data_IF_616183181801
#
_entry.id   IF_616183181801
#
_cell.length_a   1.000
_cell.length_b   1.000
_cell.length_c   1.000
_cell.angle_alpha   90.00
_cell.angle_beta   90.00
_cell.angle_gamma   90.00
#
_symmetry.space_group_name_H-M   'P 1'
#
loop_
_entity.id
_entity.type
_entity.pdbx_description
1 polymer ?
#
# COMPACT_ATOMS: atom_id res chain seq x y z
N UNK A 1 -0.94 -3.20 28.19
CA UNK A 1 -2.05 -1.61 27.73
C UNK A 1 -2.02 -1.27 26.57
N UNK A 2 -0.90 -1.16 26.51
CA UNK A 2 -0.85 0.18 25.09
C UNK A 2 -1.03 -0.88 23.87
N UNK A 3 -0.09 -1.61 23.77
CA UNK A 3 0.44 -2.84 22.93
C UNK A 3 -1.00 -3.51 22.50
N UNK A 4 -1.79 -3.55 23.41
CA UNK A 4 -3.05 -4.79 23.37
C UNK A 4 -4.05 -3.63 22.12
N UNK A 5 -3.98 -2.09 22.54
CA UNK A 5 -4.98 -1.41 22.21
C UNK A 5 -4.49 -1.22 20.48
N UNK A 6 -3.34 -0.65 20.89
CA UNK A 6 -2.72 -0.28 18.81
C UNK A 6 -2.66 -1.92 18.16
N UNK A 7 -2.64 -2.96 18.51
CA UNK A 7 -2.89 -4.44 17.55
C UNK A 7 -4.82 -4.31 17.83
N UNK A 8 -5.72 -4.41 18.80
CA UNK A 8 -6.84 -4.61 18.39
C UNK A 8 -7.30 -3.40 17.45
N UNK A 9 -6.41 -2.14 17.56
CA UNK A 9 -6.82 -0.95 16.37
C UNK A 9 -6.23 -1.12 14.95
N UNK A 10 -5.49 -2.41 15.08
CA UNK A 10 -4.89 -2.33 13.48
C UNK A 10 -6.01 -3.89 13.29
N UNK A 11 -6.17 -4.78 13.71
CA UNK A 11 -7.00 -5.75 13.72
C UNK A 11 -8.46 -5.37 12.84
N UNK A 12 -8.75 -3.77 13.96
CA UNK A 12 -9.95 -2.98 13.58
C UNK A 12 -10.04 -2.33 12.05
N UNK A 13 -8.81 -2.30 11.55
CA UNK A 13 -8.28 -1.61 10.38
C UNK A 13 -8.64 -2.35 9.35
N UNK A 14 -8.10 -3.95 9.48
CA UNK A 14 -7.88 -4.96 8.59
C UNK A 14 -9.52 -5.44 8.24
N UNK A 15 -10.13 -5.60 9.26
CA UNK A 15 -11.41 -6.08 9.47
C UNK A 15 -12.22 -5.15 8.17
N UNK A 16 -11.93 -3.73 8.71
CA UNK A 16 -12.72 -2.67 7.61
C UNK A 16 -12.36 -2.95 6.32
N UNK A 17 -11.04 -3.20 6.50
CA UNK A 17 -10.08 -3.19 4.66
C UNK A 17 -11.16 -4.56 4.03
N UNK A 18 -10.81 -5.52 4.75
CA UNK A 18 -11.00 -6.60 4.08
C UNK A 18 -13.13 -6.48 3.52
N UNK A 19 -13.83 -5.58 4.94
CA UNK A 19 -15.01 -5.74 4.43
C UNK A 19 -15.30 -4.71 3.36
N UNK A 20 -14.44 -3.76 2.75
CA UNK A 20 -14.66 -3.13 1.81
C UNK A 20 -14.31 -3.43 0.62
N UNK A 21 -12.95 -3.92 0.56
CA UNK A 21 -13.01 -4.97 -0.39
C UNK A 21 -14.08 -5.91 -1.08
N UNK A 22 -14.35 -6.98 -0.07
CA UNK A 22 -15.57 -7.54 -0.30
C UNK A 22 -16.40 -6.74 -0.71
N UNK A 23 -17.27 -6.21 -0.56
CA UNK A 23 -18.29 -4.92 -1.00
C UNK A 23 -18.19 -4.52 -2.55
N UNK A 24 -17.18 -3.91 -2.23
CA UNK A 24 -16.73 -3.74 -3.66
C UNK A 24 -16.63 -4.53 -4.56
N UNK A 25 -16.11 -5.82 -4.74
CA UNK A 25 -15.76 -6.94 -5.83
C UNK A 25 -17.15 -7.60 -5.78
N UNK A 26 -18.74 -7.56 -4.77
CA UNK A 26 -19.69 -8.48 -4.73
C UNK A 26 -20.91 -7.09 -6.01
N UNK A 27 -20.16 -5.65 -5.09
CA UNK A 27 -21.75 -4.90 -6.21
C UNK A 27 -21.13 -4.71 -7.15
N UNK A 28 -21.90 -5.51 -8.59
CA UNK A 28 -21.72 -5.25 -9.45
C UNK A 28 -21.45 -3.65 -10.21
N UNK A 29 -22.53 -2.87 -9.58
CA UNK A 29 -22.95 -1.43 -10.20
C UNK A 29 -22.08 -0.62 -9.86
N UNK A 30 -21.03 -0.96 -8.53
CA UNK A 30 -20.33 0.15 -7.92
C UNK A 30 -18.36 -0.51 -8.65
N UNK A 31 -18.66 -1.52 -9.32
CA UNK A 31 -17.57 -2.02 -9.43
C UNK A 31 -17.39 -1.37 -10.75
N UNK A 32 -19.11 -1.30 -11.81
CA UNK A 32 -18.74 -0.79 -13.03
C UNK A 32 -18.60 0.76 -12.97
N UNK A 33 -19.04 1.65 -11.95
CA UNK A 33 -18.94 3.18 -11.51
C UNK A 33 -17.27 3.64 -10.95
N UNK A 34 -16.63 2.13 -10.65
CA UNK A 34 -15.57 2.35 -10.08
C UNK A 34 -14.61 2.32 -10.91
N UNK A 35 -12.91 3.03 -10.40
CA UNK A 35 -11.80 2.81 -11.60
C UNK A 35 -11.39 1.58 -11.00
N UNK A 36 -10.80 0.46 -11.88
CA UNK A 36 -10.32 -0.57 -12.00
C UNK A 36 -9.21 -0.60 -10.91
N UNK A 37 -8.56 0.29 -11.54
CA UNK A 37 -7.00 0.56 -10.62
C UNK A 37 -7.10 0.51 -8.80
N UNK A 38 -8.47 1.70 -8.58
CA UNK A 38 -9.14 1.50 -7.32
C UNK A 38 -9.45 -0.13 -6.50
N UNK A 39 -9.77 -0.66 -7.58
CA UNK A 39 -10.17 -1.94 -7.01
C UNK A 39 -8.70 -3.25 -6.49
N UNK A 40 -7.56 -3.01 -7.54
CA UNK A 40 -6.91 -3.61 -7.65
C UNK A 40 -6.24 -2.77 -6.55
N UNK A 41 -6.23 -1.18 -5.99
CA UNK A 41 -5.04 -1.02 -4.86
C UNK A 41 -5.83 -1.49 -3.22
N UNK A 42 -7.03 -1.92 -3.36
CA UNK A 42 -7.87 -1.91 -2.27
C UNK A 42 -7.66 -4.00 -2.07
N UNK A 43 -7.42 -4.38 -2.53
CA UNK A 43 -7.20 -5.79 -3.02
C UNK A 43 -5.98 -6.36 -2.61
N UNK A 44 -4.96 -5.11 -3.47
CA UNK A 44 -3.61 -5.39 -2.67
C UNK A 44 -2.95 -4.83 -1.34
N UNK A 45 -3.44 -4.41 -0.79
CA UNK A 45 -3.35 -3.70 0.15
C UNK A 45 -4.26 -4.60 1.55
N UNK A 46 -5.08 -5.36 1.07
CA UNK A 46 -5.97 -6.32 1.68
C UNK A 46 -4.85 -7.49 2.32
N UNK A 47 -4.34 -7.88 0.93
CA UNK A 47 -3.46 -9.34 0.68
C UNK A 47 -1.91 -8.40 1.67
N UNK A 48 -1.90 -7.34 1.75
CA UNK A 48 -0.37 -6.97 2.35
C UNK A 48 -0.66 -7.33 3.75
N UNK A 49 -1.53 -6.33 4.46
CA UNK A 49 -2.16 -6.15 5.66
C UNK A 49 -2.37 -7.62 6.19
N UNK A 50 -3.04 -8.86 5.69
CA UNK A 50 -3.50 -10.09 5.91
C UNK A 50 -1.77 -10.49 6.41
N UNK A 51 -0.81 -10.59 4.99
CA UNK A 51 0.81 -10.84 5.90
C UNK A 51 1.23 -10.53 6.46
N UNK A 52 1.10 -9.31 6.94
CA UNK A 52 1.78 -8.42 7.97
C UNK A 52 0.94 -9.20 9.44
N UNK A 53 -0.17 -9.43 9.64
CA UNK A 53 -0.59 -10.13 10.36
C UNK A 53 -0.26 -11.35 10.76
N UNK A 54 -0.02 -12.18 9.63
CA UNK A 54 -0.12 -13.28 9.85
C UNK A 54 1.65 -13.68 9.86
N UNK A 55 2.43 -12.63 9.98
CA UNK A 55 3.75 -12.97 10.08
C UNK A 55 4.13 -12.07 11.31
N UNK A 56 3.61 -10.89 11.63
CA UNK A 56 3.72 -10.73 12.93
C UNK A 56 2.77 -11.60 13.86
N UNK A 57 2.18 -12.54 14.15
CA UNK A 57 1.89 -13.54 14.90
C UNK A 57 2.74 -14.94 14.95
N UNK A 58 2.99 -15.32 13.67
CA UNK A 58 4.06 -16.46 13.25
C UNK A 58 5.92 -15.95 14.12
N UNK A 59 6.09 -14.92 13.75
CA UNK A 59 7.23 -14.38 14.15
C UNK A 59 6.91 -12.64 14.48
N UNK A 60 7.03 -12.75 15.87
CA UNK A 60 7.10 -11.56 16.27
C UNK A 60 8.00 -10.30 15.72
N UNK A 61 7.71 -9.46 15.32
CA UNK A 61 8.68 -8.19 14.75
C UNK A 61 9.31 -8.55 13.55
N UNK A 62 9.10 -9.52 12.62
CA UNK A 62 9.79 -9.90 11.51
C UNK A 62 9.24 -9.69 10.34
N UNK A 63 7.99 -8.54 10.55
CA UNK A 63 6.99 -8.09 9.58
C UNK A 63 7.23 -6.76 8.95
N UNK A 64 8.58 -6.16 9.52
CA UNK A 64 9.40 -4.65 8.90
C UNK A 64 9.05 -4.65 7.77
N UNK A 65 9.89 -5.67 6.93
CA UNK A 65 9.52 -5.86 5.42
C UNK A 65 8.61 -5.37 4.41
N UNK A 66 7.52 -5.86 5.16
CA UNK A 66 6.23 -5.80 5.12
C UNK A 66 5.58 -4.54 4.29
N UNK A 67 6.21 -3.11 5.46
CA UNK A 67 5.96 -2.39 4.91
C UNK A 67 6.30 -1.59 3.56
N UNK A 68 7.38 -1.98 3.37
CA UNK A 68 8.25 -1.63 2.02
C UNK A 68 7.07 -2.06 0.66
N UNK A 69 5.97 -2.85 0.92
CA UNK A 69 5.37 -3.51 0.09
C UNK A 69 3.97 -2.50 0.38
N UNK A 70 3.73 -2.07 1.07
CA UNK A 70 2.52 -1.68 1.53
C UNK A 70 2.53 0.29 1.10
N UNK A 71 3.63 0.72 1.53
CA UNK A 71 3.74 2.23 0.95
C UNK A 71 4.47 1.95 -0.62
N UNK A 72 5.25 1.10 -1.21
CA UNK A 72 5.50 1.27 -2.44
C UNK A 72 4.06 0.79 -3.51
N UNK A 73 3.21 0.37 -2.99
CA UNK A 73 2.25 -0.39 -3.54
C UNK A 73 0.95 0.76 -3.57
N UNK A 74 0.85 1.60 -2.32
CA UNK A 74 0.20 2.51 -2.00
C UNK A 74 0.71 4.07 -3.03
N UNK A 75 1.67 3.77 -3.57
CA UNK A 75 2.28 5.03 -4.17
C UNK A 75 2.27 4.46 -5.70
N UNK A 76 2.48 3.39 -6.03
CA UNK A 76 1.96 2.73 -7.50
C UNK A 76 0.57 3.37 -7.91
N UNK A 77 0.00 2.95 -6.81
CA UNK A 77 -1.61 2.65 -7.26
C UNK A 77 -2.43 4.01 -7.52
N UNK A 78 -2.42 5.10 -6.25
CA UNK A 78 -2.74 6.31 -6.10
C UNK A 78 -2.10 7.06 -7.09
N UNK A 79 -0.50 6.96 -7.59
CA UNK A 79 -0.12 7.81 -8.83
C UNK A 79 -0.98 7.24 -9.91
N UNK A 80 -1.48 5.58 -10.51
CA UNK A 80 -2.04 5.72 -11.80
C UNK A 80 -3.44 6.34 -11.25
N UNK A 81 -4.08 6.03 -10.00
CA UNK A 81 -5.63 6.58 -10.07
C UNK A 81 -5.69 8.27 -10.11
N UNK A 82 -4.71 9.03 -9.65
CA UNK A 82 -4.44 10.47 -9.98
C UNK A 82 -4.14 10.55 -11.29
N UNK A 83 -3.48 10.26 -11.82
CA UNK A 83 -3.55 10.21 -13.54
C UNK A 83 -4.48 9.98 -14.62
N UNK A 84 -5.91 9.04 -13.48
CA UNK A 84 -6.56 9.02 -14.43
C UNK A 84 -7.85 10.09 -13.85
N UNK A 85 -7.95 9.69 -12.94
CA UNK A 85 -8.67 11.30 -12.51
C UNK A 85 -8.65 12.55 -12.47
N UNK A 86 -7.66 13.23 -12.75
CA UNK A 86 -7.10 14.50 -13.30
C UNK A 86 -7.03 14.67 -14.99
N UNK A 87 -7.65 15.86 -15.02
CA UNK A 87 -7.66 16.37 -15.89
C UNK A 87 -6.68 16.97 -16.68
N UNK A 88 -6.01 17.65 -16.03
CA UNK A 88 -4.75 18.51 -16.59
C UNK A 88 -3.26 17.34 -16.51
N UNK A 89 -2.84 17.84 -18.02
CA UNK A 89 -1.68 17.13 -18.30
C UNK A 89 -0.29 17.72 -17.19
N UNK A 90 -0.07 19.05 -16.97
CA UNK A 90 0.97 18.91 -16.28
C UNK A 90 1.11 18.29 -15.15
N UNK A 91 -0.29 17.91 -14.16
CA UNK A 91 -0.37 17.38 -13.23
C UNK A 91 -0.27 15.80 -13.46
N UNK A 92 -0.28 15.48 -14.71
CA UNK A 92 -0.24 14.13 -14.74
C UNK A 92 0.92 13.77 -15.16
N UNK A 93 1.49 14.25 -15.94
CA UNK A 93 3.09 14.34 -15.60
C UNK A 93 4.36 14.57 -14.49
N UNK A 94 3.87 15.75 -13.60
CA UNK A 94 4.23 15.49 -12.08
C UNK A 94 4.17 14.52 -11.45
N UNK A 95 2.99 13.95 -11.55
CA UNK A 95 2.62 12.37 -10.48
C UNK A 95 3.46 11.16 -11.78
N UNK A 96 3.53 11.55 -12.47
CA UNK A 96 4.26 10.00 -13.35
C UNK A 96 5.73 10.47 -12.99
N UNK A 97 6.66 11.03 -12.66
CA UNK A 97 7.73 11.98 -12.79
C UNK A 97 8.24 11.21 -11.43
N UNK A 98 7.33 11.73 -10.48
CA UNK A 98 7.60 11.32 -9.24
C UNK A 98 7.34 10.09 -8.97
N UNK A 99 6.66 9.59 -9.34
CA UNK A 99 6.48 7.82 -9.36
C UNK A 99 7.75 7.33 -9.79
N UNK A 100 8.51 7.62 -10.90
CA UNK A 100 9.94 7.17 -11.47
C UNK A 100 10.76 7.71 -10.45
N UNK A 101 10.98 8.52 -10.43
CA UNK A 101 12.00 9.37 -9.50
C UNK A 101 12.29 8.65 -7.95
N UNK A 102 11.09 8.35 -7.52
CA UNK A 102 10.67 7.79 -6.19
C UNK A 102 11.18 6.24 -6.29
N UNK A 103 10.78 5.50 -7.10
CA UNK A 103 11.02 3.52 -7.56
C UNK A 103 12.33 3.70 -7.93
N UNK A 104 12.64 4.70 -8.81
CA UNK A 104 14.98 5.07 -8.58
C UNK A 104 15.27 4.89 -7.35
N UNK A 105 15.10 6.03 -6.40
CA UNK A 105 15.48 6.03 -5.10
C UNK A 105 15.68 5.05 -4.32
N UNK A 106 14.32 4.11 -4.51
CA UNK A 106 14.22 3.20 -3.69
C UNK A 106 14.67 1.95 -4.12
N UNK A 107 14.87 2.03 -5.60
CA UNK A 107 16.09 1.14 -6.18
C UNK A 107 17.47 0.59 -5.52
N UNK A 108 17.88 2.30 -5.94
CA UNK A 108 19.08 2.77 -5.80
C UNK A 108 19.59 2.26 -4.22
N UNK A 109 18.45 2.78 -3.43
CA UNK A 109 18.61 2.80 -2.22
C UNK A 109 19.01 1.14 -1.45
N UNK A 110 18.17 0.11 -1.76
CA UNK A 110 17.99 -1.36 -1.61
C UNK A 110 19.54 -1.62 -2.51
N UNK A 111 19.48 -1.59 -3.72
CA UNK A 111 21.00 -1.89 -4.49
C UNK A 111 22.14 -1.57 -3.37
N UNK A 112 22.18 -0.60 -2.99
CA UNK A 112 23.55 -0.46 -2.32
C UNK A 112 23.69 -1.01 -0.83
N UNK A 113 22.46 -0.81 -0.20
CA UNK A 113 22.30 -1.26 1.17
C UNK A 113 21.53 -2.23 1.14
N UNK A 114 21.18 -3.16 0.71
CA UNK A 114 20.31 -4.84 0.86
C UNK A 114 19.75 -5.35 1.81
N UNK A 115 20.37 -5.27 3.44
CA UNK A 115 20.13 -5.13 4.72
C UNK A 115 18.71 -3.98 5.00
N UNK A 116 19.23 -2.66 4.34
CA UNK A 116 17.59 -1.73 4.91
C UNK A 116 16.50 -2.50 4.42
N UNK A 117 16.53 -3.12 3.34
CA UNK A 117 15.05 -4.20 3.25
C UNK A 117 14.31 -4.75 4.18
N UNK A 118 15.47 -4.85 5.51
CA UNK A 118 14.43 -6.01 5.92
C UNK A 118 14.22 -5.18 7.43
N UNK A 119 14.36 -3.64 7.40
CA UNK A 119 14.46 -2.81 8.77
C UNK A 119 13.18 -1.50 8.22
N UNK A 120 12.37 -0.95 8.68
CA UNK A 120 11.75 0.32 8.75
C UNK A 120 12.43 1.34 7.76
N UNK A 121 11.97 1.90 7.15
CA UNK A 121 12.46 2.95 5.66
C UNK A 121 11.52 4.45 5.67
N UNK A 122 12.35 4.86 6.39
CA UNK A 122 10.88 6.25 6.85
C UNK A 122 10.96 7.29 5.49
N UNK A 123 12.09 6.96 4.69
CA UNK A 123 11.57 7.43 3.39
C UNK A 123 10.94 6.87 2.10
N UNK A 124 10.30 6.10 2.71
CA UNK A 124 8.96 5.10 2.21
C UNK A 124 7.54 6.03 2.23
N UNK A 125 7.29 6.84 3.12
CA UNK A 125 6.38 7.06 3.49
C UNK A 125 6.33 8.62 3.01
N UNK A 126 7.20 8.95 2.39
CA UNK A 126 7.47 10.46 1.69
C UNK A 126 7.21 10.43 0.07
#
# INVERSE_FOLDING_TARGET
MKDILEFCLSLLGLFFLILNTFLFLKNKIVRKKTEKTFLGYLFSLCIVEILCHLIGFLSFGNNFFISHFYFYFQLLFLSILFKNLITNAIFKKIIFITLIIQTLILIFMYAKTPTSFWEFNVYEII
#
